data_IF_120097222100
#
_entry.id   IF_120097222100
#
_cell.length_a   1.000
_cell.length_b   1.000
_cell.length_c   1.000
_cell.angle_alpha   90.00
_cell.angle_beta   90.00
_cell.angle_gamma   90.00
#
_symmetry.space_group_name_H-M   'P 1'
#
loop_
_entity.id
_entity.type
_entity.pdbx_description
1 polymer ?
#
# COMPACT_ATOMS: atom_id res chain seq x y z
N UNK A 1 2.45 -7.72 -1.28
CA UNK A 1 2.19 -9.09 -0.68
C UNK A 1 2.09 -10.11 -1.32
N UNK A 2 1.53 -10.76 -2.88
CA UNK A 2 1.13 -11.85 -3.72
C UNK A 2 2.82 -12.37 -4.04
N UNK A 3 3.40 -11.10 -4.68
CA UNK A 3 4.58 -11.19 -5.63
C UNK A 3 5.72 -11.40 -4.45
N UNK A 4 5.92 -11.48 -3.09
CA UNK A 4 6.59 -11.48 -2.39
C UNK A 4 6.54 -12.93 -1.62
N UNK A 5 5.46 -13.43 -1.34
CA UNK A 5 5.14 -15.02 -1.37
C UNK A 5 5.31 -15.65 -2.28
N UNK A 6 5.43 -15.36 -3.50
CA UNK A 6 5.51 -16.00 -4.77
C UNK A 6 6.69 -16.24 -4.64
N UNK A 7 7.45 -15.31 -4.42
CA UNK A 7 9.06 -15.42 -4.61
C UNK A 7 9.65 -16.00 -3.35
N UNK A 8 9.39 -16.33 -2.31
CA UNK A 8 9.38 -17.43 -1.41
C UNK A 8 9.13 -18.82 -1.24
N UNK A 9 8.15 -18.94 -2.57
CA UNK A 9 7.74 -20.29 -3.00
C UNK A 9 9.55 -20.94 -4.00
N UNK A 10 9.30 -19.54 -4.77
CA UNK A 10 10.59 -19.95 -5.48
C UNK A 10 11.43 -20.36 -4.90
N UNK A 11 12.12 -19.74 -4.08
CA UNK A 11 13.16 -19.81 -3.27
C UNK A 11 12.88 -21.68 -2.38
N UNK A 12 11.78 -21.76 -1.92
CA UNK A 12 11.80 -22.66 -0.86
C UNK A 12 11.65 -24.55 -1.81
N UNK A 13 11.41 -24.37 -3.43
CA UNK A 13 11.23 -24.90 -4.27
C UNK A 13 12.47 -25.17 -4.63
N UNK A 14 13.89 -24.28 -4.56
CA UNK A 14 15.28 -24.39 -5.02
C UNK A 14 15.42 -23.34 -6.05
N UNK A 15 14.42 -22.73 -6.53
CA UNK A 15 14.04 -21.64 -7.41
C UNK A 15 14.98 -20.77 -7.20
N UNK A 16 15.48 -19.48 -8.53
CA UNK A 16 16.18 -18.45 -7.47
C UNK A 16 15.08 -17.38 -8.40
N UNK A 17 15.65 -16.19 -7.58
CA UNK A 17 14.51 -15.43 -8.10
C UNK A 17 15.31 -14.10 -8.11
N UNK A 18 15.70 -13.61 -9.68
CA UNK A 18 16.78 -12.45 -10.59
C UNK A 18 16.15 -11.27 -9.84
N UNK A 19 15.01 -11.18 -9.69
CA UNK A 19 14.73 -9.74 -9.35
C UNK A 19 13.14 -9.84 -8.14
N UNK A 20 12.85 -8.85 -7.12
CA UNK A 20 11.76 -8.82 -6.87
C UNK A 20 11.66 -7.36 -6.73
N UNK A 21 10.19 -7.07 -7.14
CA UNK A 21 9.85 -5.92 -7.73
C UNK A 21 8.32 -5.79 -7.08
N UNK A 22 8.15 -4.50 -5.86
CA UNK A 22 7.28 -4.23 -5.24
C UNK A 22 6.87 -2.99 -6.17
N UNK A 23 5.74 -2.15 -6.60
CA UNK A 23 5.40 -1.26 -7.01
C UNK A 23 4.16 -0.86 -6.19
N UNK A 24 4.66 0.42 -5.41
CA UNK A 24 3.74 0.91 -4.50
C UNK A 24 2.99 0.47 -3.55
N UNK A 25 3.69 -1.11 -2.88
CA UNK A 25 3.08 -2.08 -1.87
C UNK A 25 3.21 -0.96 -0.52
N UNK A 26 2.59 -0.65 -0.14
CA UNK A 26 2.84 -0.51 1.50
C UNK A 26 2.91 -1.98 2.37
N UNK A 27 3.74 -2.04 3.61
CA UNK A 27 4.07 -3.02 4.14
C UNK A 27 2.75 -3.39 5.20
N UNK A 28 2.56 -4.24 5.64
CA UNK A 28 1.12 -4.61 5.95
C UNK A 28 1.08 -4.47 7.73
N UNK A 29 2.07 -3.63 8.16
CA UNK A 29 1.68 -3.26 9.64
C UNK A 29 0.47 -2.07 9.65
N UNK A 30 0.27 -2.66 10.44
CA UNK A 30 -1.06 -1.67 11.40
C UNK A 30 -0.84 -1.70 13.10
N UNK A 31 -0.68 -1.04 14.21
CA UNK A 31 -0.44 -1.58 15.67
C UNK A 31 -2.53 -2.45 15.48
N UNK A 32 -2.40 -2.55 16.33
CA UNK A 32 -3.75 -3.48 16.70
C UNK A 32 -5.09 -1.95 16.79
N UNK A 33 -4.83 -0.97 17.37
CA UNK A 33 -5.25 0.08 17.69
C UNK A 33 -5.90 0.72 16.04
N UNK A 34 -4.68 0.71 15.48
CA UNK A 34 -5.07 1.33 14.34
C UNK A 34 -5.89 0.26 13.29
N UNK A 35 -5.88 -1.09 13.51
CA UNK A 35 -6.87 -1.86 12.85
C UNK A 35 -8.23 -1.54 13.67
N UNK A 36 -8.03 -1.32 14.95
CA UNK A 36 -9.41 -1.18 15.70
C UNK A 36 -10.27 0.12 15.37
N UNK A 37 -9.65 1.22 14.76
CA UNK A 37 -10.26 2.17 14.52
C UNK A 37 -10.31 2.41 13.05
N UNK A 38 -10.05 1.56 12.40
CA UNK A 38 -10.19 1.34 11.05
C UNK A 38 -11.70 0.44 10.75
N UNK A 39 -11.79 -0.14 11.79
CA UNK A 39 -12.94 -1.18 12.24
C UNK A 39 -14.24 -0.61 12.43
N UNK A 40 -14.06 0.24 13.69
CA UNK A 40 -14.72 1.37 14.12
C UNK A 40 -15.40 1.67 12.85
N UNK A 41 -14.51 2.66 12.01
CA UNK A 41 -14.74 3.19 10.72
C UNK A 41 -15.78 2.71 9.76
N UNK A 42 -15.46 1.45 9.26
CA UNK A 42 -16.48 0.26 8.26
C UNK A 42 -18.01 0.24 9.29
N UNK A 43 -17.43 -0.15 10.49
CA UNK A 43 -19.31 -0.44 11.12
C UNK A 43 -19.99 1.04 11.20
N UNK A 44 -19.69 2.10 11.55
CA UNK A 44 -20.25 4.02 11.39
C UNK A 44 -20.49 4.06 9.95
N UNK A 45 -19.55 3.15 8.95
CA UNK A 45 -19.91 3.97 7.35
C UNK A 45 -21.15 2.88 6.85
N UNK A 46 -21.42 1.37 7.30
CA UNK A 46 -22.68 0.79 7.09
C UNK A 46 -23.31 0.98 7.56
N UNK A 47 -23.37 1.46 9.14
CA UNK A 47 -24.21 1.88 9.37
C UNK A 47 -25.10 3.18 8.76
N UNK A 48 -24.25 4.01 8.64
CA UNK A 48 -24.97 5.36 7.65
C UNK A 48 -25.38 5.16 6.56
N UNK A 49 -24.60 3.82 5.64
CA UNK A 49 -25.33 3.52 4.17
C UNK A 49 -26.58 3.26 4.34
N UNK A 50 -26.72 2.20 5.29
CA UNK A 50 -28.48 1.81 5.94
C UNK A 50 -29.22 2.57 6.50
N UNK A 51 -28.60 3.69 7.21
CA UNK A 51 -29.91 5.01 7.45
C UNK A 51 -30.18 6.08 6.29
N UNK A 52 -29.31 5.84 5.20
CA UNK A 52 -29.60 6.83 4.08
C UNK A 52 -30.45 5.35 3.12
N UNK A 53 -29.62 4.63 3.11
CA UNK A 53 -31.21 3.62 2.15
C UNK A 53 -32.71 3.79 2.75
N UNK A 54 -32.28 3.38 4.78
CA UNK A 54 -34.16 3.46 4.85
C UNK A 54 -34.58 5.12 4.49
N UNK A 55 -33.86 6.08 4.62
CA UNK A 55 -34.34 7.45 4.55
C UNK A 55 -34.75 7.59 2.88
N UNK A 56 -34.01 6.80 1.66
CA UNK A 56 -34.29 6.77 0.53
C UNK A 56 -35.86 6.02 -0.23
N UNK A 57 -35.56 4.81 0.64
CA UNK A 57 -36.71 4.05 0.66
C UNK A 57 -38.05 5.07 1.72
N UNK A 58 -38.27 5.88 2.17
CA UNK A 58 -39.09 6.33 3.46
C UNK A 58 -39.84 7.26 2.50
N UNK A 59 -39.52 7.91 1.56
CA UNK A 59 -40.67 9.23 0.86
C UNK A 59 -40.36 10.16 1.57
N UNK A 60 -39.10 11.25 1.17
CA UNK A 60 -39.25 12.84 1.37
C UNK A 60 -38.28 13.07 0.70
N UNK A 61 -38.47 14.55 0.33
CA UNK A 61 -38.28 15.63 -0.75
C UNK A 61 -36.10 15.96 -0.58
N UNK A 62 -35.68 15.68 -1.66
CA UNK A 62 -34.03 16.36 -1.86
C UNK A 62 -33.99 17.30 -1.47
N UNK A 63 -32.29 17.43 -0.37
CA UNK A 63 -32.15 18.71 -0.02
C UNK A 63 -30.75 18.75 -0.68
N UNK A 64 -30.54 20.17 -1.31
CA UNK A 64 -29.27 20.34 -2.00
C UNK A 64 -28.07 20.46 -0.92
N UNK A 65 -27.05 20.21 -1.88
CA UNK A 65 -26.11 19.79 -1.05
C UNK A 65 -25.09 21.12 -0.67
N UNK A 66 -25.05 21.09 0.53
CA UNK A 66 -24.41 22.43 1.01
C UNK A 66 -22.74 21.97 1.57
N UNK A 67 -21.59 22.12 0.72
CA UNK A 67 -20.63 22.86 1.18
C UNK A 67 -20.04 21.96 2.43
N UNK A 68 -18.67 21.34 2.21
CA UNK A 68 -17.49 20.62 2.80
C UNK A 68 -16.75 21.91 3.36
N UNK A 69 -16.67 21.96 5.13
CA UNK A 69 -16.00 22.82 5.42
C UNK A 69 -14.31 22.65 5.96
N UNK A 70 -13.60 23.15 5.21
CA UNK A 70 -11.94 23.05 5.78
C UNK A 70 -11.23 21.85 6.28
N UNK A 71 -10.50 21.61 5.24
CA UNK A 71 -9.31 20.34 5.47
C UNK A 71 -8.21 21.28 6.83
N UNK A 72 -8.23 20.76 8.19
CA UNK A 72 -7.29 21.35 9.13
C UNK A 72 -7.03 20.18 9.89
N UNK A 73 -5.95 19.07 9.24
CA UNK A 73 -5.91 17.65 10.03
C UNK A 73 -4.28 18.16 10.58
N UNK A 74 -4.39 18.30 11.68
CA UNK A 74 -2.97 18.21 12.72
C UNK A 74 -2.55 17.06 12.13
N UNK A 75 -1.08 17.34 12.52
CA UNK A 75 0.18 16.29 11.93
C UNK A 75 0.61 15.31 13.17
N UNK A 76 -0.57 14.48 13.54
CA UNK A 76 -0.16 12.97 14.00
C UNK A 76 -0.77 11.70 13.48
N UNK A 77 -2.05 11.87 12.47
CA UNK A 77 -2.64 11.14 12.09
C UNK A 77 -2.05 9.96 10.80
N UNK A 78 -0.84 9.59 11.06
CA UNK A 78 -0.31 8.09 10.01
C UNK A 78 -1.08 7.22 9.92
N UNK A 79 -2.61 7.79 9.55
CA UNK A 79 -3.39 6.30 9.14
C UNK A 79 -4.05 6.71 7.63
N UNK A 80 -3.68 7.27 6.73
CA UNK A 80 -4.35 6.97 5.36
C UNK A 80 -4.25 5.42 5.07
N UNK A 81 -5.46 5.89 5.32
CA UNK A 81 -6.37 4.37 4.82
C UNK A 81 -6.62 4.78 3.16
N UNK A 82 -6.04 3.73 2.62
CA UNK A 82 -6.40 3.51 1.36
C UNK A 82 -7.38 4.66 0.61
N UNK A 83 -6.38 4.99 -0.40
CA UNK A 83 -6.76 6.08 -1.08
C UNK A 83 -8.14 6.19 -1.13
N UNK A 84 -8.68 7.50 -0.67
CA UNK A 84 -9.84 7.96 -1.19
C UNK A 84 -11.38 7.14 -1.63
N UNK A 85 -11.11 5.60 -1.59
CA UNK A 85 -11.90 4.70 -2.18
C UNK A 85 -12.64 4.16 -0.65
N UNK A 86 -13.87 3.87 -0.83
CA UNK A 86 -14.60 3.15 0.33
C UNK A 86 -14.05 2.12 1.36
N UNK A 87 -14.04 2.27 2.80
CA UNK A 87 -12.57 1.46 3.28
C UNK A 87 -13.05 0.15 2.75
N UNK A 88 -12.15 -0.67 2.33
CA UNK A 88 -12.90 -2.06 1.68
C UNK A 88 -12.62 -3.15 3.08
N UNK A 89 -13.43 -3.55 3.39
CA UNK A 89 -13.47 -4.84 4.13
C UNK A 89 -12.61 -5.54 4.37
N UNK A 90 -12.24 -6.27 3.49
CA UNK A 90 -11.09 -6.95 2.91
C UNK A 90 -9.82 -6.81 3.07
N UNK A 91 -9.27 -5.50 2.79
CA UNK A 91 -7.78 -5.10 3.21
C UNK A 91 -8.03 -5.28 5.28
N UNK A 92 -8.53 -5.61 5.94
CA UNK A 92 -8.65 -5.71 7.41
C UNK A 92 -7.55 -7.35 7.47
N UNK A 93 -7.75 -7.91 6.28
CA UNK A 93 -7.03 -9.10 6.06
C UNK A 93 -6.01 -9.33 5.79
N UNK A 94 -5.42 -7.92 5.45
CA UNK A 94 -3.91 -7.88 5.16
C UNK A 94 -3.12 -7.40 6.19
N UNK A 95 -3.87 -6.94 7.34
CA UNK A 95 -2.66 -6.50 8.50
C UNK A 95 -2.92 -7.75 9.66
N UNK A 96 -3.39 -9.09 9.44
CA UNK A 96 -2.81 -10.14 10.02
C UNK A 96 -1.70 -11.05 9.13
N UNK A 97 -1.23 -10.27 7.88
CA UNK A 97 -0.23 -11.15 7.07
C UNK A 97 1.24 -10.29 8.26
N UNK A 98 2.04 -11.73 8.70
CA UNK A 98 3.66 -11.18 8.85
C UNK A 98 4.15 -11.98 7.86
N UNK A 99 5.03 -10.92 7.39
CA UNK A 99 5.88 -10.77 6.36
C UNK A 99 7.39 -11.50 6.56
N UNK A 100 7.98 -12.83 6.26
CA UNK A 100 8.97 -13.55 6.63
C UNK A 100 9.85 -12.69 5.75
N UNK A 101 11.09 -12.36 6.44
CA UNK A 101 12.22 -12.44 5.85
C UNK A 101 12.35 -12.83 4.73
N UNK A 102 13.02 -12.57 3.84
CA UNK A 102 13.00 -12.84 2.47
C UNK A 102 14.98 -12.89 2.16
N UNK A 103 15.37 -13.39 1.37
CA UNK A 103 17.00 -13.66 1.87
C UNK A 103 17.59 -13.17 0.11
N UNK A 104 16.41 -12.70 -0.88
CA UNK A 104 17.03 -12.09 -2.28
C UNK A 104 16.42 -10.44 -1.99
N UNK A 105 17.50 -10.24 -2.98
CA UNK A 105 17.42 -8.66 -2.95
C UNK A 105 15.98 -7.78 -3.41
N UNK A 106 15.20 -6.85 -2.40
CA UNK A 106 13.90 -6.26 -2.87
C UNK A 106 13.80 -4.46 -3.10
N UNK A 107 13.24 -4.71 -4.77
CA UNK A 107 13.48 -3.40 -5.32
C UNK A 107 11.99 -2.62 -4.76
N UNK A 108 12.15 -1.70 -3.92
CA UNK A 108 10.63 -0.58 -3.77
C UNK A 108 10.70 0.64 -4.78
N UNK A 109 9.37 0.55 -5.85
CA UNK A 109 9.10 1.79 -6.07
C UNK A 109 8.32 2.42 -5.11
N UNK A 110 8.15 3.21 -4.73
CA UNK A 110 7.17 4.27 -3.86
C UNK A 110 7.01 5.91 -4.64
N UNK A 111 5.98 6.20 -4.26
CA UNK A 111 5.98 7.48 -4.69
C UNK A 111 6.43 8.40 -4.08
N UNK A 112 6.09 9.45 -4.76
CA UNK A 112 7.08 10.54 -3.52
C UNK A 112 6.35 11.10 -2.88
N UNK A 113 4.72 11.24 -2.96
CA UNK A 113 4.29 11.97 -1.74
C UNK A 113 4.42 11.32 -0.79
N UNK A 114 4.03 9.77 -0.40
CA UNK A 114 4.30 8.97 0.29
C UNK A 114 5.81 8.82 0.96
N UNK A 115 6.70 8.83 -0.13
CA UNK A 115 7.95 8.48 0.34
C UNK A 115 8.36 9.53 1.66
N UNK A 116 7.52 10.95 1.43
CA UNK A 116 8.27 12.10 2.28
C UNK A 116 7.62 12.38 3.39
N UNK A 117 5.90 11.56 3.54
CA UNK A 117 5.30 11.93 4.67
C UNK A 117 6.12 10.28 5.44
N UNK A 118 6.23 8.96 4.82
CA UNK A 118 6.06 7.65 5.32
C UNK A 118 7.85 6.84 4.71
N UNK A 119 8.63 7.37 5.20
CA UNK A 119 9.28 6.11 4.09
C UNK A 119 9.12 4.30 4.51
N UNK A 120 9.62 3.75 3.56
CA UNK A 120 9.32 2.57 3.34
C UNK A 120 10.42 1.33 4.40
N UNK A 121 10.43 2.11 5.64
CA UNK A 121 11.23 1.34 6.38
C UNK A 121 11.34 0.21 6.55
N UNK A 122 9.96 -0.24 7.32
CA UNK A 122 9.83 -1.04 7.30
C UNK A 122 9.97 -2.16 6.38
N UNK A 123 10.13 -2.74 5.44
CA UNK A 123 10.66 -3.20 4.48
C UNK A 123 11.75 -3.50 4.33
N UNK A 124 12.71 -2.68 4.98
CA UNK A 124 14.23 -3.14 5.27
C UNK A 124 14.02 -4.15 6.27
N UNK A 125 13.63 -4.29 7.60
CA UNK A 125 13.08 -5.62 8.41
C UNK A 125 13.18 -6.91 7.55
N UNK A 126 12.44 -7.08 6.11
CA UNK A 126 12.08 -8.30 5.82
C UNK A 126 12.93 -8.59 4.34
N UNK A 127 13.47 -7.36 4.28
CA UNK A 127 14.64 -7.73 2.89
C UNK A 127 16.11 -8.04 2.96
N UNK A 128 15.90 -9.32 3.79
CA UNK A 128 17.35 -9.28 3.89
C UNK A 128 18.28 -9.52 3.58
N UNK A 129 18.57 -9.94 1.80
CA UNK A 129 19.07 -9.74 0.59
C UNK A 129 19.61 -8.03 0.26
N UNK A 130 18.51 -7.35 1.01
CA UNK A 130 18.98 -5.85 1.03
C UNK A 130 17.71 -5.14 0.31
N UNK A 131 16.99 -4.23 0.59
CA UNK A 131 15.99 -3.41 -0.02
C UNK A 131 16.71 -1.97 -0.69
N UNK A 132 16.09 -1.85 -1.98
CA UNK A 132 16.09 -0.77 -2.56
C UNK A 132 15.30 -0.04 -2.97
N UNK A 133 14.96 1.54 -2.74
CA UNK A 133 13.95 1.94 -2.71
C UNK A 133 13.59 3.04 -4.08
N UNK A 134 13.14 3.25 -5.19
CA UNK A 134 13.17 3.47 -6.14
C UNK A 134 11.92 4.79 -5.98
N UNK A 135 12.28 6.11 -5.37
CA UNK A 135 10.81 7.42 -5.28
C UNK A 135 10.67 7.31 -6.87
N UNK A 136 9.80 7.80 -7.60
CA UNK A 136 8.84 7.88 -8.13
C UNK A 136 8.11 9.25 -8.10
N UNK A 137 8.13 10.03 -9.28
CA UNK A 137 7.13 11.30 -8.91
C UNK A 137 5.77 11.19 -8.61
N UNK A 138 4.61 11.94 -8.38
CA UNK A 138 3.24 12.20 -7.72
C UNK A 138 2.92 11.06 -6.74
N UNK A 139 1.76 10.60 -6.99
CA UNK A 139 1.18 9.52 -5.62
C UNK A 139 0.71 8.46 -6.25
N UNK A 140 0.02 8.04 -5.40
CA UNK A 140 -0.81 6.30 -5.45
C UNK A 140 -1.51 6.47 -7.39
N UNK A 141 -1.82 7.74 -7.34
CA UNK A 141 -2.53 7.30 -8.80
C UNK A 141 -1.60 8.32 -9.98
N UNK A 142 -1.40 9.06 -9.69
CA UNK A 142 -0.28 10.22 -10.82
C UNK A 142 0.87 9.22 -11.33
N UNK A 143 1.68 8.69 -10.09
CA UNK A 143 2.58 7.51 -10.41
C UNK A 143 2.43 6.99 -11.90
N UNK A 144 1.73 5.97 -12.30
CA UNK A 144 1.12 5.66 -13.24
C UNK A 144 0.56 5.77 -14.41
N UNK A 145 -0.29 7.33 -14.03
CA UNK A 145 -0.90 7.58 -14.84
C UNK A 145 0.13 8.83 -15.88
N UNK A 146 0.56 10.14 -15.02
CA UNK A 146 1.45 11.29 -15.40
C UNK A 146 2.53 10.07 -15.50
N UNK A 147 3.46 9.77 -14.82
CA UNK A 147 4.49 9.26 -14.51
C UNK A 147 5.16 8.14 -14.86
N UNK A 148 4.30 7.40 -15.85
CA UNK A 148 4.27 6.28 -16.11
C UNK A 148 5.58 5.89 -17.24
N UNK A 149 6.09 6.87 -18.12
CA UNK A 149 7.47 6.97 -18.75
C UNK A 149 8.53 6.88 -17.47
N UNK A 150 8.08 6.74 -16.91
CA UNK A 150 9.65 7.31 -15.38
C UNK A 150 9.60 6.39 -14.59
N UNK A 151 8.44 5.71 -14.43
CA UNK A 151 8.21 3.97 -13.88
C UNK A 151 9.01 3.26 -14.91
N UNK A 152 8.68 2.94 -15.96
CA UNK A 152 8.98 2.13 -17.05
C UNK A 152 10.67 2.02 -17.16
N UNK A 153 11.08 3.19 -17.56
CA UNK A 153 12.27 3.52 -17.63
C UNK A 153 13.60 2.97 -16.58
N UNK A 154 12.84 3.38 -15.23
CA UNK A 154 13.53 3.33 -14.09
C UNK A 154 13.44 1.01 -14.12
N UNK A 155 12.43 1.16 -14.24
CA UNK A 155 12.34 -0.80 -14.00
C UNK A 155 13.15 -1.24 -15.55
N UNK A 156 13.18 -0.92 -16.58
CA UNK A 156 13.86 -1.12 -17.42
C UNK A 156 15.32 -1.04 -17.39
N UNK A 157 15.84 -0.46 -16.36
CA UNK A 157 17.20 -0.23 -15.95
C UNK A 157 17.63 -1.37 -15.37
N UNK A 158 16.62 -1.59 -13.80
CA UNK A 158 16.72 -2.49 -13.37
C UNK A 158 16.62 -4.07 -13.77
N UNK A 159 15.84 -4.09 -14.40
CA UNK A 159 15.73 -5.07 -15.38
C UNK A 159 17.01 -6.08 -16.10
N UNK A 160 17.88 -4.81 -16.92
CA UNK A 160 18.85 -4.71 -17.33
C UNK A 160 20.12 -5.29 -16.76
N UNK A 161 20.42 -4.87 -15.53
CA UNK A 161 21.20 -4.86 -14.38
C UNK A 161 21.56 -6.78 -14.30
N UNK A 162 22.40 -7.21 -13.97
CA UNK A 162 22.91 -8.09 -14.33
C UNK A 162 22.55 -8.61 -12.37
N UNK A 163 21.62 -9.76 -12.15
CA UNK A 163 21.71 -10.71 -11.01
C UNK A 163 23.00 -10.40 -10.52
N UNK A 164 23.31 -9.61 -9.59
CA UNK A 164 24.11 -9.67 -8.22
C UNK A 164 24.22 -11.09 -7.59
N UNK A 165 24.81 -12.73 -7.25
CA UNK A 165 24.51 -14.06 -6.74
C UNK A 165 24.37 -13.42 -5.74
N UNK A 166 23.70 -14.19 -4.89
CA UNK A 166 22.87 -14.14 -3.32
C UNK A 166 24.08 -14.44 -2.50
N UNK A 167 24.39 -13.51 -1.77
CA UNK A 167 25.78 -13.92 -1.07
C UNK A 167 24.93 -14.62 -0.25
N UNK A 168 25.79 -15.97 0.11
CA UNK A 168 25.61 -17.44 0.84
C UNK A 168 26.32 -16.79 1.92
N UNK A 169 25.41 -16.91 3.07
CA UNK A 169 26.21 -16.82 4.82
C UNK A 169 25.55 -17.63 5.35
#
# INVERSE_FOLDING_TARGET
>A
MLAFEIAHQVVAEGGEVAGLFLIDTRYPDRDAEAIERLRRRLVEQAAARVARRQLADGGGEAVPATERPGSGASSADNVTLLDDEEPNPRALQLYRYRPRPFPGRVTLFENEAWHRDHPATEWATVAAGGLEVEVVPGDHRTYLVDHLDVVADRLRTKLAAPVAPAAVG
#
